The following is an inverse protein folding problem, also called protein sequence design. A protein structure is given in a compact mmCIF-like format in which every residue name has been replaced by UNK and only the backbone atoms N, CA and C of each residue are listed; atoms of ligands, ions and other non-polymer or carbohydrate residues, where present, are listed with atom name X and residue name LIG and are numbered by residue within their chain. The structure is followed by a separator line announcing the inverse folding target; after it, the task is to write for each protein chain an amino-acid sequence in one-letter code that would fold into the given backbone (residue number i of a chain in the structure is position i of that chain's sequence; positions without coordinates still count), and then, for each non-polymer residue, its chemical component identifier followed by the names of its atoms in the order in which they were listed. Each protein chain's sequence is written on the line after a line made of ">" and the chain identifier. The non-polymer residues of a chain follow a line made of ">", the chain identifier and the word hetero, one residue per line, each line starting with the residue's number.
data_IF_448683371790
#
_entry.id   IF_448683371790
#
_cell.length_a   1.000
_cell.length_b   1.000
_cell.length_c   1.000
_cell.angle_alpha   90.00
_cell.angle_beta   90.00
_cell.angle_gamma   90.00
#
_symmetry.space_group_name_H-M   'P 1'
#
loop_
_entity.id
_entity.type
_entity.pdbx_description
1 polymer ?
#
# COMPACT_ATOMS: atom_id res chain seq x y z
N UNK A 1 -0.04 -6.65 -14.68
CA UNK A 1 -0.58 -7.31 -14.18
C UNK A 1 -2.28 -7.69 -14.63
N UNK A 2 -2.42 -6.55 -15.41
CA UNK A 2 -3.93 -6.34 -15.92
C UNK A 2 -4.53 -5.72 -14.85
N UNK A 3 -4.13 -5.11 -13.96
CA UNK A 3 -5.12 -4.64 -12.70
C UNK A 3 -5.65 -3.67 -12.92
N UNK A 4 -7.19 -3.74 -12.21
CA UNK A 4 -8.36 -2.98 -12.98
C UNK A 4 -9.08 -1.75 -11.89
N UNK A 5 -8.91 -2.33 -10.84
CA UNK A 5 -9.15 -1.60 -9.37
C UNK A 5 -8.17 -1.92 -8.45
N UNK A 6 -7.32 -0.86 -7.81
CA UNK A 6 -6.36 -0.60 -7.38
C UNK A 6 -6.57 0.47 -5.83
N UNK A 7 -5.66 0.11 -5.01
CA UNK A 7 -6.23 0.59 -3.74
C UNK A 7 -4.83 1.10 -3.33
N UNK A 8 -4.17 2.37 -2.88
CA UNK A 8 -2.69 3.28 -2.81
C UNK A 8 -3.13 3.85 -1.05
N UNK A 9 -2.58 3.21 -0.07
CA UNK A 9 -3.05 3.39 1.29
C UNK A 9 -1.35 4.40 1.89
N UNK A 10 -1.65 5.04 2.06
CA UNK A 10 -0.66 6.40 2.92
C UNK A 10 -0.01 7.20 1.67
N UNK A 11 0.20 8.36 2.03
CA UNK A 11 0.76 9.63 1.09
C UNK A 11 2.53 9.34 0.71
N UNK A 12 3.17 8.40 1.44
CA UNK A 12 4.74 8.72 1.99
C UNK A 12 4.80 8.38 0.17
N UNK A 13 3.89 8.00 -0.73
CA UNK A 13 4.00 7.44 -1.79
C UNK A 13 3.71 8.05 -2.55
N UNK A 14 3.34 9.50 -3.23
CA UNK A 14 2.72 10.19 -3.81
C UNK A 14 3.09 9.87 -5.39
N UNK A 15 4.91 9.21 -5.42
CA UNK A 15 5.14 9.03 -6.83
C UNK A 15 4.49 7.65 -7.82
N UNK A 16 4.40 6.85 -6.42
CA UNK A 16 3.80 5.41 -6.75
C UNK A 16 2.26 5.67 -7.03
N UNK A 17 2.02 6.25 -6.24
CA UNK A 17 0.45 6.90 -6.93
C UNK A 17 0.31 7.50 -7.97
N UNK A 18 1.22 8.38 -8.34
CA UNK A 18 1.00 8.99 -9.14
C UNK A 18 1.21 7.33 -11.22
N UNK A 19 2.55 6.68 -10.46
CA UNK A 19 2.86 5.57 -12.01
C UNK A 19 1.67 5.23 -11.51
N UNK A 20 0.86 4.46 -10.43
CA UNK A 20 -0.22 3.52 -10.33
C UNK A 20 -1.46 3.87 -11.39
N UNK A 21 -1.93 5.38 -11.32
CA UNK A 21 -2.80 6.40 -12.14
C UNK A 21 -2.70 6.18 -13.96
N UNK A 22 -0.83 6.54 -13.77
CA UNK A 22 -0.38 6.16 -15.42
C UNK A 22 -0.50 4.58 -15.97
N UNK A 23 -0.44 3.56 -14.75
CA UNK A 23 0.04 2.04 -15.28
C UNK A 23 -1.63 1.44 -15.23
N UNK A 24 -2.69 2.35 -15.20
CA UNK A 24 -4.09 1.54 -15.10
C UNK A 24 -4.78 1.83 -16.35
N UNK A 25 -3.65 2.52 -17.79
CA UNK A 25 -4.28 2.45 -18.71
C UNK A 25 -5.42 2.77 -19.28
N UNK A 26 -5.90 3.83 -18.84
CA UNK A 26 -6.75 4.52 -19.00
C UNK A 26 -8.78 3.82 -18.51
N UNK A 27 -8.77 2.68 -17.95
CA UNK A 27 -10.07 2.49 -18.08
C UNK A 27 -10.19 1.39 -16.52
N UNK A 28 -9.47 2.17 -15.36
CA UNK A 28 -9.15 1.40 -13.68
C UNK A 28 -9.82 2.10 -12.55
N UNK A 29 -10.15 2.03 -11.49
CA UNK A 29 -10.07 2.80 -10.05
C UNK A 29 -9.04 2.53 -9.76
N UNK A 30 -8.40 4.10 -9.37
CA UNK A 30 -7.83 4.14 -8.38
C UNK A 30 -7.99 4.88 -6.68
N UNK A 31 -8.11 4.77 -5.82
CA UNK A 31 -8.42 4.78 -4.37
C UNK A 31 -7.68 5.05 -3.66
N UNK A 32 -7.02 6.46 -3.53
CA UNK A 32 -5.84 6.68 -2.43
C UNK A 32 -6.39 7.02 -0.90
N UNK A 33 -6.15 6.54 -0.35
CA UNK A 33 -6.37 6.62 1.11
C UNK A 33 -5.06 7.50 1.73
N UNK A 34 -5.86 8.26 3.10
CA UNK A 34 -4.34 9.16 3.66
C UNK A 34 -5.42 9.49 4.71
N UNK A 35 -4.85 9.61 6.08
CA UNK A 35 -5.72 10.10 7.76
C UNK A 35 -5.46 11.32 7.62
N UNK A 36 -3.98 12.14 6.74
CA UNK A 36 -3.91 13.45 7.15
C UNK A 36 -4.27 14.33 6.11
N UNK A 37 -5.41 15.46 6.75
CA UNK A 37 -5.12 16.78 5.84
C UNK A 37 -4.26 17.02 4.56
N UNK A 38 -3.04 17.00 4.90
CA UNK A 38 -1.88 17.36 4.23
C UNK A 38 -1.36 16.48 3.10
N UNK A 39 -1.65 15.01 3.58
CA UNK A 39 -1.56 14.03 2.70
C UNK A 39 -2.40 13.88 1.42
N UNK A 40 -3.86 14.11 1.73
CA UNK A 40 -5.44 13.89 0.94
C UNK A 40 -5.12 15.13 0.48
N UNK A 41 -4.77 16.55 0.91
CA UNK A 41 -4.40 17.98 0.39
C UNK A 41 -3.34 17.55 -1.36
N UNK A 42 -2.28 16.80 -1.20
CA UNK A 42 -1.07 16.63 -1.95
C UNK A 42 -1.67 15.26 -2.78
N UNK A 43 -2.41 14.59 -2.35
CA UNK A 43 -3.53 13.53 -3.36
C UNK A 43 -4.26 13.95 -4.62
N UNK A 44 -5.13 15.12 -3.97
CA UNK A 44 -6.54 15.70 -4.72
C UNK A 44 -5.72 16.61 -5.71
N UNK A 45 -4.65 17.25 -5.44
CA UNK A 45 -3.83 18.13 -6.12
C UNK A 45 -3.48 17.36 -7.47
N UNK A 46 -2.38 16.27 -7.10
CA UNK A 46 -2.15 15.04 -8.22
C UNK A 46 -3.22 15.02 -9.14
N UNK A 47 -4.18 14.32 -8.40
CA UNK A 47 -5.46 13.96 -9.53
C UNK A 47 -5.55 14.60 -10.36
N UNK A 48 -5.96 16.07 -9.49
CA UNK A 48 -6.70 17.37 -10.35
C UNK A 48 -5.98 17.15 -11.76
N UNK A 49 -4.13 17.43 -11.78
CA UNK A 49 -3.19 17.78 -13.15
C UNK A 49 -3.76 16.69 -13.76
N UNK A 50 -4.06 15.24 -13.03
CA UNK A 50 -3.96 13.98 -13.99
C UNK A 50 -5.24 13.50 -14.25
N UNK A 51 -6.53 14.30 -14.17
CA UNK A 51 -7.76 13.88 -14.65
C UNK A 51 -8.11 14.12 -16.19
N UNK A 52 -7.54 15.25 -17.21
CA UNK A 52 -7.31 15.43 -17.54
C UNK A 52 -6.57 14.55 -18.72
N UNK A 53 -5.40 13.58 -18.59
CA UNK A 53 -4.78 13.16 -19.54
C UNK A 53 -5.13 11.75 -18.80
N UNK A 54 -5.70 10.98 -18.15
CA UNK A 54 -5.88 9.48 -18.37
C UNK A 54 -8.11 9.56 -17.89
N UNK A 55 -8.52 8.09 -18.50
CA UNK A 55 -9.80 8.34 -18.07
C UNK A 55 -10.09 7.08 -16.86
N UNK A 56 -9.03 7.29 -16.28
CA UNK A 56 -8.73 6.01 -15.41
C UNK A 56 -9.45 6.79 -13.76
N UNK A 57 -10.26 6.30 -13.37
CA UNK A 57 -11.20 6.94 -11.86
C UNK A 57 -10.45 7.01 -11.15
N UNK A 58 -9.85 8.23 -10.31
CA UNK A 58 -9.19 8.61 -9.50
C UNK A 58 -10.47 8.78 -8.24
N UNK A 59 -9.95 8.38 -7.16
CA UNK A 59 -10.44 8.48 -5.86
C UNK A 59 -9.91 8.80 -4.32
N UNK A 60 -9.78 9.60 -4.07
CA UNK A 60 -9.03 10.47 -3.05
C UNK A 60 -9.86 10.60 -1.55
N UNK A 61 -9.75 9.57 -0.55
CA UNK A 61 -9.90 9.52 0.97
C UNK A 61 -9.57 9.98 2.07
N UNK A 62 -10.11 10.78 2.70
CA UNK A 62 -9.14 11.16 3.68
C UNK A 62 -9.96 10.47 5.37
N UNK A 63 -9.47 9.01 5.48
CA UNK A 63 -9.75 8.47 6.56
C UNK A 63 -8.45 7.50 7.00
N UNK A 64 -8.27 7.18 8.13
CA UNK A 64 -7.25 6.04 8.42
C UNK A 64 -8.10 4.75 7.63
N UNK A 65 -6.99 3.91 7.56
CA UNK A 65 -7.12 3.14 7.01
C UNK A 65 -8.05 1.38 7.34
N UNK A 66 -7.55 1.88 8.77
CA UNK A 66 -8.51 0.62 9.45
C UNK A 66 -9.77 1.16 9.83
N UNK A 67 -10.33 2.59 9.41
CA UNK A 67 -11.79 2.93 9.39
C UNK A 67 -12.26 2.57 7.96
N UNK A 68 -11.65 2.95 6.78
CA UNK A 68 -11.89 3.01 5.54
C UNK A 68 -12.20 1.65 4.85
N UNK A 69 -11.16 1.18 5.16
CA UNK A 69 -11.18 -0.40 4.59
C UNK A 69 -12.22 -1.40 4.77
N UNK A 70 -12.75 -1.64 6.37
CA UNK A 70 -13.64 -2.51 6.51
C UNK A 70 -15.27 -2.31 5.54
N UNK A 71 -15.12 -0.80 5.20
CA UNK A 71 -16.49 -0.79 4.66
C UNK A 71 -16.70 -0.72 3.27
N UNK A 72 -15.23 -1.40 2.37
CA UNK A 72 -15.22 -1.69 1.12
C UNK A 72 -15.72 -2.96 0.87
N UNK A 73 -16.30 -3.24 -0.62
CA UNK A 73 -16.26 -4.95 -0.96
C UNK A 73 -15.69 -5.32 -0.90
N UNK A 74 -15.90 -7.13 -0.96
CA UNK A 74 -15.26 -7.75 -0.84
C UNK A 74 -15.03 -8.75 -1.67
N UNK A 75 -13.48 -9.13 -2.38
CA UNK A 75 -13.05 -9.54 -3.52
C UNK A 75 -12.89 -8.62 -4.93
N UNK A 76 -12.49 -7.77 -4.67
CA UNK A 76 -12.94 -6.39 -5.48
C UNK A 76 -12.05 -5.62 -6.04
N UNK A 77 -10.81 -6.04 -5.25
CA UNK A 77 -9.49 -5.59 -6.21
C UNK A 77 -8.61 -6.17 -6.23
N UNK A 78 -7.44 -5.32 -7.49
CA UNK A 78 -6.50 -6.40 -8.10
C UNK A 78 -5.41 -5.96 -7.23
N UNK A 79 -5.47 -4.97 -6.84
CA UNK A 79 -3.40 -4.43 -6.10
C UNK A 79 -3.96 -3.74 -5.00
N UNK A 80 -3.01 -3.53 -3.93
CA UNK A 80 -3.10 -2.82 -2.92
C UNK A 80 -1.87 -2.42 -2.95
N UNK A 81 -1.31 -1.25 -2.75
CA UNK A 81 -0.29 -0.38 -2.32
C UNK A 81 -0.24 0.37 -0.64
N UNK A 82 0.97 -0.45 -0.21
CA UNK A 82 0.72 0.41 1.35
C UNK A 82 2.51 1.23 1.46
N UNK A 83 2.36 2.48 2.24
CA UNK A 83 3.47 3.43 2.07
C UNK A 83 2.72 4.06 3.63
N UNK A 84 4.08 4.74 3.88
CA UNK A 84 3.78 5.66 5.29
C UNK A 84 3.85 5.52 6.43
N UNK A 85 2.81 5.63 7.19
CA UNK A 85 3.12 5.55 8.30
C UNK A 85 2.64 4.13 8.90
N UNK A 86 3.71 3.44 10.05
CA UNK A 86 3.48 2.20 10.29
C UNK A 86 2.20 1.50 10.60
N UNK A 87 1.03 1.97 11.18
CA UNK A 87 -0.27 2.19 11.34
C UNK A 87 -0.91 1.32 10.33
N UNK A 88 -0.59 1.86 8.94
CA UNK A 88 -1.00 1.60 7.71
C UNK A 88 -0.63 0.50 7.29
N UNK A 89 -0.22 -0.24 7.55
CA UNK A 89 0.55 -1.68 7.42
C UNK A 89 -0.43 -2.83 8.02
N UNK A 90 -0.11 -2.99 9.05
CA UNK A 90 -0.76 -4.31 9.81
C UNK A 90 -2.22 -3.92 9.65
N UNK A 91 -3.17 -2.64 9.84
CA UNK A 91 -4.51 -2.46 9.03
C UNK A 91 -5.04 -2.66 7.96
N UNK A 92 -3.99 -2.70 7.26
CA UNK A 92 -4.10 -2.99 5.65
C UNK A 92 -3.87 -4.64 5.19
N UNK A 93 -3.03 -5.15 5.82
CA UNK A 93 -2.94 -6.38 5.61
C UNK A 93 -3.96 -7.45 6.51
N UNK A 94 -4.67 -6.88 7.28
CA UNK A 94 -5.40 -7.57 8.15
C UNK A 94 -7.11 -7.50 7.17
N UNK A 95 -7.38 -6.96 5.95
CA UNK A 95 -8.33 -6.39 5.29
C UNK A 95 -7.93 -7.05 3.79
N UNK A 96 -6.38 -7.26 3.77
CA UNK A 96 -6.27 -8.01 2.06
C UNK A 96 -6.83 -8.99 2.03
N UNK A 97 -6.85 -10.32 2.55
CA UNK A 97 -7.66 -11.41 2.18
C UNK A 97 -9.16 -11.10 2.08
N UNK A 98 -9.42 -10.13 2.30
CA UNK A 98 -10.95 -9.82 2.24
C UNK A 98 -10.97 -9.45 1.03
N UNK A 99 -10.34 -8.22 0.61
CA UNK A 99 -10.34 -7.17 -0.28
C UNK A 99 -9.93 -7.85 -1.77
N UNK A 100 -8.95 -8.27 -1.72
CA UNK A 100 -8.09 -8.78 -3.17
C UNK A 100 -9.12 -9.85 -3.79
N UNK A 101 -9.15 -9.98 -5.12
CA UNK A 101 -9.62 -11.27 -5.77
C UNK A 101 -8.58 -12.47 -5.29
N UNK A 102 -8.70 -13.15 -5.55
CA UNK A 102 -8.08 -14.51 -6.06
C UNK A 102 -7.30 -13.90 -6.79
N UNK A 103 -5.74 -14.23 -6.28
CA UNK A 103 -4.67 -13.41 -7.25
C UNK A 103 -4.01 -12.12 -7.35
N UNK A 104 -4.80 -11.67 -6.46
CA UNK A 104 -4.32 -10.31 -6.49
C UNK A 104 -3.11 -10.49 -5.66
N UNK A 105 -2.67 -9.00 -5.20
CA UNK A 105 -1.56 -8.48 -4.95
C UNK A 105 -1.44 -7.40 -3.76
N UNK A 106 -0.95 -7.50 -2.89
CA UNK A 106 -0.52 -6.31 -1.95
C UNK A 106 0.44 -6.47 -1.96
N UNK A 107 1.58 -5.05 -2.15
CA UNK A 107 2.85 -4.31 -1.77
C UNK A 107 3.17 -3.76 -0.94
N UNK A 108 3.93 -3.67 -0.02
CA UNK A 108 4.47 -2.78 1.26
C UNK A 108 5.64 -2.07 0.59
N UNK A 109 5.83 -0.92 0.64
CA UNK A 109 7.11 -0.48 0.49
C UNK A 109 7.78 0.25 1.68
N UNK A 110 8.77 -0.07 1.91
CA UNK A 110 9.87 0.80 3.08
C UNK A 110 9.96 0.00 4.19
N UNK A 111 9.79 -1.46 4.20
CA UNK A 111 9.52 -2.08 5.06
C UNK A 111 10.90 -2.38 5.84
N UNK A 112 11.85 -2.51 4.86
CA UNK A 112 13.55 -2.58 5.66
C UNK A 112 13.53 -1.47 6.93
N UNK A 113 12.69 -0.19 6.78
CA UNK A 113 12.41 1.02 7.96
C UNK A 113 14.23 1.92 7.79
N UNK A 114 14.76 1.41 7.22
CA UNK A 114 16.14 2.09 6.90
C UNK A 114 15.79 3.73 7.23
N UNK A 115 16.94 4.31 8.77
CA UNK A 115 16.99 5.28 8.96
C UNK A 115 18.69 5.69 8.02
N UNK A 116 18.67 6.76 6.96
CA UNK A 116 19.94 6.96 5.79
C UNK A 116 20.57 5.89 6.41
N UNK A 117 19.94 4.86 5.54
CA UNK A 117 20.35 3.46 4.50
C UNK A 117 20.67 2.66 5.66
N UNK A 118 20.69 2.69 7.10
CA UNK A 118 21.21 2.32 8.35
C UNK A 118 20.21 2.00 9.25
N UNK A 119 19.98 0.88 10.17
CA UNK A 119 19.26 0.60 11.81
C UNK A 119 18.56 -0.77 10.94
N UNK A 120 16.94 -0.49 11.29
CA UNK A 120 15.60 -0.73 10.29
C UNK A 120 15.81 -2.17 11.09
N UNK A 121 14.82 -3.02 10.05
CA UNK A 121 14.59 -4.53 10.63
C UNK A 121 15.62 -5.21 10.20
N UNK A 122 16.64 -4.70 9.61
CA UNK A 122 18.06 -5.71 9.60
C UNK A 122 19.49 -5.98 10.98
N UNK A 123 18.74 -4.68 11.54
CA UNK A 123 19.50 -4.22 12.80
C UNK A 123 18.80 -4.39 14.10
N UNK A 124 19.31 -6.03 14.80
CA UNK A 124 18.33 -6.57 15.80
C UNK A 124 18.18 -5.77 16.96
N UNK A 125 19.05 -4.69 16.93
CA UNK A 125 19.21 -3.61 18.38
C UNK A 125 18.15 -2.32 17.81
N UNK A 126 18.41 -2.22 17.05
CA UNK A 126 16.65 -1.53 16.17
C UNK A 126 15.81 -1.18 17.15
N UNK A 127 15.54 -0.86 17.85
CA UNK A 127 13.81 -0.67 19.01
C UNK A 127 12.59 0.34 18.04
N UNK A 128 13.16 1.05 17.08
CA UNK A 128 12.14 2.36 16.86
C UNK A 128 10.80 1.46 16.88
N UNK A 129 10.00 2.08 16.81
CA UNK A 129 8.09 1.87 16.38
C UNK A 129 8.11 1.34 15.04
N UNK A 130 8.50 1.73 14.05
CA UNK A 130 8.72 0.99 12.73
C UNK A 130 9.54 -0.03 12.76
N UNK A 131 10.54 -0.09 12.74
CA UNK A 131 11.36 -1.12 12.67
C UNK A 131 10.56 -2.70 13.54
N UNK A 132 10.12 -2.53 15.01
CA UNK A 132 9.17 -2.96 15.07
C UNK A 132 8.36 -3.56 14.56
N UNK A 133 7.37 -2.58 14.20
CA UNK A 133 6.41 -3.00 13.36
C UNK A 133 6.65 -3.76 11.91
N UNK A 134 7.78 -3.14 11.63
CA UNK A 134 7.63 -4.15 10.23
C UNK A 134 8.28 -5.60 10.33
N UNK A 135 8.96 -5.73 11.60
CA UNK A 135 9.47 -7.48 11.82
C UNK A 135 7.95 -8.38 12.32
N UNK A 136 7.14 -7.14 13.05
CA UNK A 136 5.70 -8.63 13.14
C UNK A 136 4.94 -8.55 11.72
N UNK A 137 5.06 -7.13 10.86
CA UNK A 137 4.28 -7.69 9.73
C UNK A 137 4.86 -8.64 8.72
N UNK A 138 6.58 -8.43 8.97
CA UNK A 138 7.41 -9.79 7.40
C UNK A 138 7.26 -11.23 8.38
N UNK A 139 6.56 -11.42 9.70
CA UNK A 139 6.42 -12.50 10.50
C UNK A 139 5.25 -12.80 10.02
N UNK A 140 4.39 -12.09 10.29
CA UNK A 140 2.56 -11.90 9.90
C UNK A 140 2.12 -12.39 7.95
N UNK A 141 2.88 -11.69 7.60
CA UNK A 141 2.61 -11.96 6.19
C UNK A 141 3.21 -13.57 5.94
N UNK A 142 4.30 -13.74 6.10
CA UNK A 142 5.11 -15.18 6.02
C UNK A 142 4.60 -16.32 6.93
N UNK A 143 3.97 -16.05 7.97
CA UNK A 143 2.88 -17.20 8.52
C UNK A 143 1.64 -17.31 8.08
N UNK A 144 1.01 -16.17 7.19
CA UNK A 144 -0.27 -16.07 6.52
C UNK A 144 0.02 -17.54 5.12
N UNK A 145 -1.09 -18.62 5.18
CA UNK A 145 -1.15 -19.53 4.53
C UNK A 145 -2.22 -19.46 3.40
N UNK A 146 -2.82 -18.07 3.42
CA UNK A 146 -3.87 -17.71 2.50
C UNK A 146 -2.73 -16.96 1.35
N UNK A 147 -1.57 -16.34 1.63
CA UNK A 147 -0.79 -15.87 0.84
C UNK A 147 0.63 -16.19 0.41
N UNK A 148 1.32 -16.04 -0.64
CA UNK A 148 2.39 -16.25 -0.85
C UNK A 148 3.67 -14.79 -1.05
N UNK A 149 4.65 -15.02 -0.22
CA UNK A 149 5.34 -13.49 -0.17
C UNK A 149 6.60 -13.70 -1.01
N UNK A 150 7.50 -12.80 -1.32
CA UNK A 150 8.73 -12.08 -1.84
C UNK A 150 8.80 -11.00 -0.98
N UNK A 151 10.45 -11.27 -0.56
CA UNK A 151 11.00 -9.37 0.33
C UNK A 151 11.91 -9.57 -0.54
N UNK A 152 12.12 -8.04 -1.69
CA UNK A 152 13.56 -7.31 -2.12
C UNK A 152 13.91 -6.31 -1.47
N UNK A 153 15.47 -6.22 -1.31
CA UNK A 153 16.09 -5.51 -0.81
C UNK A 153 16.42 -4.30 -1.52
N UNK A 154 15.34 -3.88 -2.65
CA UNK A 154 15.72 -2.70 -3.75
C UNK A 154 15.21 -1.38 -2.92
N UNK A 155 15.71 -0.69 -3.10
CA UNK A 155 15.72 0.59 -2.11
C UNK A 155 15.54 0.49 -0.97
N UNK A 156 14.27 0.95 0.17
CA UNK A 156 14.13 0.72 1.24
C UNK A 156 13.46 -0.59 1.28
N UNK A 157 13.31 -0.98 0.34
CA UNK A 157 12.62 -2.63 0.83
C UNK A 157 11.55 -2.82 0.41
N UNK A 158 11.12 -4.14 -0.52
CA UNK A 158 9.67 -4.26 -0.77
C UNK A 158 9.17 -5.58 -0.06
N UNK A 159 8.17 -5.34 0.22
CA UNK A 159 7.43 -6.73 0.55
C UNK A 159 6.23 -6.75 -0.44
N UNK A 160 5.84 -7.90 -1.27
CA UNK A 160 5.35 -8.43 -1.97
C UNK A 160 4.25 -9.65 -1.78
N UNK A 161 3.05 -9.95 -1.78
CA UNK A 161 2.41 -10.56 -1.13
C UNK A 161 1.24 -10.78 -2.39
N UNK A 162 1.34 -12.02 -2.31
CA UNK A 162 0.13 -12.48 -3.71
C UNK A 162 -1.18 -13.40 -3.19
N UNK A 163 -1.80 -13.73 -3.25
CA UNK A 163 -3.48 -13.89 -2.59
C UNK A 163 -3.64 -15.47 -3.61
N UNK A 164 -3.08 -16.58 -2.63
CA UNK A 164 -3.46 -17.93 -3.57
C UNK A 164 -5.18 -18.33 -3.92
#
# INVERSE_FOLDING_TARGET
>A
TGAASVIAVGTGSLVETLQLAHALDNKGLLTAVDSTAQGIALIRKAFAELQDETDTTLRAVNAPASVFLPRLNANDYDLIVVAGDAENYAATFAQASRLLRTHGVIVFTDVLALEDGQGGVINPADRSDKAMAMRELLTTVEDDEGFESTLTPDGTGLLIAYKK
#
